data_IF_437698867400
#
_entry.id   IF_437698867400
#
_cell.length_a   1.000
_cell.length_b   1.000
_cell.length_c   1.000
_cell.angle_alpha   90.00
_cell.angle_beta   90.00
_cell.angle_gamma   90.00
#
_symmetry.space_group_name_H-M   'P 1'
#
loop_
_entity.id
_entity.type
_entity.pdbx_description
1 polymer ?
#
# COMPACT_ATOMS: atom_id res chain seq x y z
N UNK A 1 7.80 4.44 -20.10
CA UNK A 1 6.76 4.60 -18.70
C UNK A 1 5.86 4.42 -18.57
N UNK A 2 4.52 3.69 -17.72
CA UNK A 2 3.18 3.78 -18.32
C UNK A 2 2.21 5.39 -18.08
N UNK A 3 1.43 5.28 -18.39
CA UNK A 3 0.78 6.75 -18.78
C UNK A 3 0.45 7.04 -17.10
N UNK A 4 0.34 6.42 -15.96
CA UNK A 4 -0.21 6.64 -14.41
C UNK A 4 1.22 6.98 -13.54
N UNK A 5 2.33 6.99 -14.30
CA UNK A 5 3.57 7.13 -13.33
C UNK A 5 4.27 8.60 -14.48
N UNK A 6 4.12 8.61 -14.97
CA UNK A 6 4.30 10.40 -16.04
C UNK A 6 2.81 11.25 -15.24
N UNK A 7 1.65 10.86 -15.37
CA UNK A 7 0.72 11.84 -14.85
C UNK A 7 0.96 11.86 -13.19
N UNK A 8 1.33 10.82 -12.56
CA UNK A 8 2.17 11.17 -11.02
C UNK A 8 3.07 11.98 -10.67
N UNK A 9 4.20 12.11 -12.04
CA UNK A 9 5.50 13.38 -11.35
C UNK A 9 4.89 14.49 -12.02
N UNK A 10 4.06 14.43 -13.46
CA UNK A 10 3.61 15.83 -13.77
C UNK A 10 2.53 16.58 -13.15
N UNK A 11 1.79 15.28 -11.85
CA UNK A 11 1.46 16.48 -11.00
C UNK A 11 2.40 17.09 -10.07
N UNK A 12 3.40 15.97 -9.78
CA UNK A 12 4.83 16.51 -8.59
C UNK A 12 5.10 17.82 -8.81
N UNK A 13 5.78 17.48 -9.81
CA UNK A 13 6.25 18.71 -10.96
C UNK A 13 5.68 19.88 -11.15
N UNK A 14 4.47 20.00 -11.01
CA UNK A 14 3.19 21.46 -10.96
C UNK A 14 3.34 21.77 -9.73
N UNK A 15 3.68 21.55 -8.27
CA UNK A 15 3.93 21.61 -7.06
C UNK A 15 2.42 21.17 -6.40
N UNK A 16 1.87 20.28 -7.36
CA UNK A 16 0.85 19.64 -6.34
C UNK A 16 0.79 18.55 -5.59
N UNK A 17 0.30 18.38 -3.97
CA UNK A 17 0.62 16.99 -3.58
C UNK A 17 0.37 16.05 -3.89
N UNK A 18 1.30 14.91 -4.35
CA UNK A 18 1.32 13.21 -4.02
C UNK A 18 0.93 12.52 -2.48
N UNK A 19 -0.26 11.96 -2.95
CA UNK A 19 -0.31 11.27 -1.33
C UNK A 19 0.39 9.59 -1.46
N UNK A 20 0.47 9.52 -0.64
CA UNK A 20 1.06 7.76 -0.50
C UNK A 20 0.23 7.16 0.42
N UNK A 21 0.58 5.91 0.25
CA UNK A 21 -0.71 5.11 1.24
C UNK A 21 0.07 5.43 3.12
N UNK A 22 -0.99 4.20 3.58
CA UNK A 22 -0.66 4.33 5.08
C UNK A 22 0.16 2.88 5.17
N UNK A 23 0.64 2.71 6.87
CA UNK A 23 1.06 1.81 7.31
C UNK A 23 0.05 0.30 7.30
N UNK A 24 0.59 -0.75 6.17
CA UNK A 24 -0.09 -1.40 5.73
C UNK A 24 0.30 -2.47 6.81
N UNK A 25 1.09 -3.03 7.59
CA UNK A 25 1.53 -3.84 8.40
C UNK A 25 0.47 -2.91 10.06
N UNK A 26 0.50 -2.53 10.49
CA UNK A 26 -0.21 -1.78 11.45
C UNK A 26 -1.72 -2.04 10.96
N UNK A 27 -2.20 -1.71 9.56
CA UNK A 27 -3.46 -1.72 9.46
C UNK A 27 -4.05 -3.39 8.94
N UNK A 28 -3.33 -3.88 9.07
CA UNK A 28 -3.59 -6.04 9.24
C UNK A 28 -3.24 -5.93 10.56
N UNK A 29 -2.84 -5.68 11.06
CA UNK A 29 -2.45 -6.29 12.63
C UNK A 29 -4.05 -5.74 13.44
N UNK A 30 -4.43 -4.55 13.34
CA UNK A 30 -5.55 -4.49 13.76
C UNK A 30 -7.13 -5.33 13.59
N UNK A 31 -6.64 -5.54 11.77
CA UNK A 31 -7.64 -6.43 11.21
C UNK A 31 -7.51 -8.33 11.57
N UNK A 32 -6.58 -8.40 12.87
CA UNK A 32 -6.11 -9.79 13.56
C UNK A 32 -5.22 -10.55 12.43
N UNK A 33 -4.28 -9.94 11.50
CA UNK A 33 -3.19 -10.47 11.01
C UNK A 33 -1.79 -10.33 11.87
N UNK A 34 -1.35 -11.21 12.42
CA UNK A 34 0.00 -11.09 13.20
C UNK A 34 1.05 -10.86 12.17
N UNK A 35 1.63 -9.77 12.69
CA UNK A 35 2.86 -8.84 12.31
C UNK A 35 3.93 -9.59 12.84
N UNK A 36 4.01 -10.49 13.66
CA UNK A 36 5.40 -11.05 14.52
C UNK A 36 6.23 -12.30 13.40
N UNK A 37 7.03 -11.68 13.37
CA UNK A 37 8.06 -12.29 12.35
C UNK A 37 8.54 -11.50 11.05
N UNK A 38 10.04 -11.78 10.92
CA UNK A 38 10.86 -11.52 10.11
C UNK A 38 10.16 -11.44 8.49
N UNK A 39 9.36 -12.58 8.32
CA UNK A 39 8.55 -12.94 7.29
C UNK A 39 6.97 -12.37 7.06
N UNK A 40 6.75 -11.14 8.01
CA UNK A 40 4.98 -11.30 7.75
C UNK A 40 4.70 -10.21 6.52
N UNK A 41 5.47 -10.00 5.53
CA UNK A 41 4.69 -9.29 4.32
C UNK A 41 4.86 -10.61 3.15
N UNK A 42 5.53 -11.38 3.73
CA UNK A 42 5.44 -12.54 2.45
C UNK A 42 4.51 -13.42 2.86
N UNK A 43 4.00 -13.88 4.61
CA UNK A 43 3.13 -14.37 5.01
C UNK A 43 1.72 -14.05 5.00
N UNK A 44 1.21 -12.31 4.94
CA UNK A 44 0.14 -11.52 4.44
C UNK A 44 -0.07 -11.73 3.25
N UNK A 45 0.69 -11.87 2.34
CA UNK A 45 0.67 -12.19 0.91
C UNK A 45 0.13 -13.22 0.24
N UNK A 46 0.09 -14.37 1.00
CA UNK A 46 -0.13 -16.05 0.93
C UNK A 46 -1.37 -15.98 1.74
N UNK A 47 -1.48 -15.88 3.30
CA UNK A 47 -1.97 -16.14 4.19
C UNK A 47 -3.56 -15.10 4.17
N UNK A 48 -3.05 -13.86 3.94
CA UNK A 48 -4.00 -13.17 4.40
C UNK A 48 -4.25 -11.88 3.27
N UNK A 49 -4.46 -12.72 1.96
CA UNK A 49 -4.57 -11.98 0.84
C UNK A 49 -5.51 -11.00 0.27
N UNK A 50 -6.80 -11.53 0.95
CA UNK A 50 -8.02 -10.58 0.62
C UNK A 50 -8.07 -9.88 1.40
N UNK A 51 -7.65 -9.56 2.91
CA UNK A 51 -7.33 -8.78 3.96
C UNK A 51 -5.83 -7.87 3.45
N UNK A 52 -4.92 -8.08 2.61
CA UNK A 52 -4.03 -6.85 2.02
C UNK A 52 -4.73 -6.53 0.66
N UNK A 53 -5.25 -7.19 0.07
CA UNK A 53 -6.04 -6.23 -1.07
C UNK A 53 -6.87 -5.27 -0.20
N UNK A 54 -7.96 -5.17 0.22
CA UNK A 54 -8.82 -4.79 0.84
C UNK A 54 -8.27 -3.75 1.47
N UNK A 55 -7.02 -3.54 2.43
CA UNK A 55 -6.26 -2.77 3.18
C UNK A 55 -5.39 -1.64 2.18
N UNK A 56 -5.10 -2.48 1.09
CA UNK A 56 -4.40 -1.46 -0.41
C UNK A 56 -5.98 -1.16 -0.89
N UNK A 57 -6.60 -1.33 -1.19
CA UNK A 57 -8.37 -0.90 -1.25
C UNK A 57 -8.60 0.78 -0.95
N UNK A 58 -8.65 0.79 0.25
CA UNK A 58 -9.14 1.21 1.58
C UNK A 58 -7.89 2.37 1.64
N UNK A 59 -6.70 2.49 0.83
CA UNK A 59 -6.05 3.46 0.75
C UNK A 59 -5.99 4.36 -0.28
N UNK A 60 -6.65 3.22 -1.88
CA UNK A 60 -6.80 4.01 -3.22
C UNK A 60 -7.94 4.81 -3.02
N UNK A 61 -9.60 4.38 -1.40
CA UNK A 61 -10.25 5.16 -1.54
C UNK A 61 -9.84 5.91 -0.91
N UNK A 62 -9.33 6.20 -0.11
CA UNK A 62 -9.07 7.26 0.79
C UNK A 62 -8.02 8.20 -0.03
N UNK A 63 -7.78 8.47 -1.18
CA UNK A 63 -7.43 8.92 -2.27
C UNK A 63 -5.68 9.06 -2.43
N UNK A 64 -5.29 7.91 -2.02
CA UNK A 64 -3.56 7.51 -2.35
C UNK A 64 -3.58 7.39 -3.86
N UNK A 65 -2.71 8.33 -4.44
CA UNK A 65 -2.03 8.23 -5.96
C UNK A 65 -0.75 7.17 -5.87
N UNK A 66 -0.30 6.94 -4.54
CA UNK A 66 0.50 5.31 -4.84
C UNK A 66 0.82 4.80 -3.49
N UNK A 67 0.68 3.11 -3.71
CA UNK A 67 0.38 2.03 -3.18
C UNK A 67 1.80 1.47 -3.17
N UNK A 68 2.53 1.06 -2.00
CA UNK A 68 3.70 0.51 -1.89
C UNK A 68 3.54 -0.79 -1.73
N UNK A 69 4.33 -1.63 -2.54
CA UNK A 69 4.08 -3.34 -2.51
C UNK A 69 4.27 -3.55 -1.04
N UNK A 70 3.35 -4.67 -0.73
CA UNK A 70 3.90 -5.47 0.31
C UNK A 70 5.07 -6.50 0.01
N UNK A 71 6.23 -5.71 0.10
CA UNK A 71 7.59 -6.48 0.02
C UNK A 71 8.88 -6.44 0.42
N UNK A 72 8.21 -5.93 2.11
CA UNK A 72 9.77 -5.57 2.72
C UNK A 72 10.49 -7.12 3.11
N UNK A 73 11.59 -7.30 3.38
CA UNK A 73 12.46 -8.43 3.98
C UNK A 73 12.93 -8.05 5.38
#
# INVERSE_FOLDING_TARGET
MTGKYTALVSKVHSGKLAILDGGTSTELDRRGVSMDGMTWSACASVQAFDLLVETHQAYIDAGADVITVNGYA
#
